data_IF_165756298810
#
_entry.id   IF_165756298810
#
_cell.length_a   1.000
_cell.length_b   1.000
_cell.length_c   1.000
_cell.angle_alpha   90.00
_cell.angle_beta   90.00
_cell.angle_gamma   90.00
#
_symmetry.space_group_name_H-M   'P 1'
#
loop_
_entity.id
_entity.type
_entity.pdbx_description
1 polymer ?
#
# COMPACT_ATOMS: atom_id res chain seq x y z
N UNK A 1 -7.24 -16.66 -20.52
CA UNK A 1 -8.10 -15.17 -19.64
C UNK A 1 -7.05 -14.72 -18.56
N UNK A 2 -6.14 -13.71 -18.59
CA UNK A 2 -5.58 -13.39 -17.42
C UNK A 2 -6.27 -12.50 -16.46
N UNK A 3 -6.32 -12.90 -15.11
CA UNK A 3 -7.11 -11.83 -14.35
C UNK A 3 -6.07 -10.97 -14.07
N UNK A 4 -6.74 -9.50 -13.90
CA UNK A 4 -5.93 -7.99 -13.98
C UNK A 4 -5.20 -8.56 -12.87
N UNK A 5 -3.76 -7.97 -12.62
CA UNK A 5 -3.74 -7.32 -11.20
C UNK A 5 -4.46 -6.54 -10.46
N UNK A 6 -4.98 -7.62 -9.38
CA UNK A 6 -5.60 -6.51 -8.21
C UNK A 6 -4.69 -5.26 -7.75
N UNK A 7 -4.95 -3.90 -7.32
CA UNK A 7 -4.33 -2.87 -7.45
C UNK A 7 -5.09 -1.93 -5.68
N UNK A 8 -5.09 -2.11 -4.54
CA UNK A 8 -5.58 -1.32 -3.70
C UNK A 8 -4.29 0.18 -3.82
N UNK A 9 -4.91 1.40 -3.67
CA UNK A 9 -4.02 2.47 -3.34
C UNK A 9 -4.27 2.92 -1.88
N UNK A 10 -3.65 3.59 -1.13
CA UNK A 10 -3.65 4.02 0.16
C UNK A 10 -3.40 5.54 -0.14
N UNK A 11 -3.34 6.30 -0.05
CA UNK A 11 -3.25 7.61 0.47
C UNK A 11 -3.01 8.08 1.95
N UNK A 12 -1.78 7.94 2.73
CA UNK A 12 -1.79 8.07 4.07
C UNK A 12 -1.64 9.40 4.40
N UNK A 13 -2.38 10.08 5.33
CA UNK A 13 -2.24 11.32 6.21
C UNK A 13 -1.35 11.72 7.33
N UNK A 14 -1.15 12.74 6.94
CA UNK A 14 -0.15 13.38 8.00
C UNK A 14 -0.55 13.68 9.43
N UNK A 15 0.15 12.83 10.35
CA UNK A 15 -0.35 12.49 11.94
C UNK A 15 0.82 13.52 12.50
N UNK A 16 1.48 14.51 12.09
CA UNK A 16 2.56 14.96 13.12
C UNK A 16 4.18 13.93 12.88
N UNK A 17 5.18 15.27 13.21
CA UNK A 17 6.18 14.35 13.83
C UNK A 17 7.01 13.56 12.75
N UNK A 18 6.43 13.64 11.91
CA UNK A 18 7.04 12.49 10.39
C UNK A 18 6.29 11.46 10.20
N UNK A 19 5.28 10.84 11.09
CA UNK A 19 4.47 10.24 10.77
C UNK A 19 3.23 10.25 9.75
N UNK A 20 2.63 9.31 9.14
CA UNK A 20 1.99 9.14 8.08
C UNK A 20 0.98 7.78 8.09
N UNK A 21 -0.18 8.08 8.26
CA UNK A 21 -1.13 6.82 8.52
C UNK A 21 -2.08 6.85 7.78
N UNK A 22 -2.17 5.85 6.80
CA UNK A 22 -3.56 5.19 5.73
C UNK A 22 -3.92 3.87 6.08
N UNK A 23 -5.47 4.37 5.83
CA UNK A 23 -6.37 2.90 6.23
C UNK A 23 -6.53 2.33 4.80
N UNK A 24 -6.74 0.71 4.20
CA UNK A 24 -7.50 0.30 3.16
C UNK A 24 -7.75 -0.82 3.42
N UNK A 25 -8.34 -1.54 2.61
CA UNK A 25 -9.13 -2.90 2.34
C UNK A 25 -8.21 -3.85 1.23
N UNK A 26 -7.81 -4.72 2.34
CA UNK A 26 -7.46 -5.75 0.92
C UNK A 26 -8.67 -6.43 0.00
N UNK A 27 -8.72 -6.59 -1.15
CA UNK A 27 -9.79 -7.27 -1.81
C UNK A 27 -10.31 -8.58 -2.00
N UNK A 28 -8.86 -9.75 -1.44
CA UNK A 28 -9.07 -10.68 -0.88
C UNK A 28 -7.94 -11.57 -0.24
N UNK A 29 -7.67 -12.13 0.62
CA UNK A 29 -7.00 -12.76 0.81
C UNK A 29 -5.64 -13.35 0.15
N UNK A 30 -4.17 -13.53 0.58
CA UNK A 30 -3.50 -13.82 -0.33
C UNK A 30 -1.99 -13.63 0.04
N UNK A 31 -0.88 -13.32 -0.97
CA UNK A 31 0.27 -12.76 -0.62
C UNK A 31 -0.20 -11.63 -1.56
N UNK A 32 0.17 -10.71 -1.36
CA UNK A 32 0.67 -8.90 -1.77
C UNK A 32 1.84 -8.90 -1.66
N UNK A 33 2.58 -7.73 -2.77
CA UNK A 33 3.54 -6.92 -3.22
C UNK A 33 2.82 -5.65 -2.99
N UNK A 34 3.36 -4.99 -1.90
CA UNK A 34 2.89 -3.73 -1.08
C UNK A 34 4.17 -2.64 -1.38
N UNK A 35 3.74 -1.57 -2.08
CA UNK A 35 5.14 -0.76 -2.18
C UNK A 35 4.33 0.65 -1.40
N UNK A 36 5.53 1.11 -0.53
CA UNK A 36 5.14 2.11 0.08
C UNK A 36 6.09 3.42 -0.65
N UNK A 37 5.30 4.24 -0.96
CA UNK A 37 6.42 5.27 -1.70
C UNK A 37 6.04 7.07 -0.53
N UNK A 38 6.91 7.57 -0.15
CA UNK A 38 7.12 8.34 0.21
C UNK A 38 7.54 9.87 -0.78
N UNK A 39 6.94 10.74 -1.02
CA UNK A 39 6.68 11.98 -1.43
C UNK A 39 6.86 13.44 -1.11
N UNK A 40 7.86 14.09 -1.54
CA UNK A 40 8.02 15.45 -1.16
C UNK A 40 7.89 16.45 -2.53
N UNK A 41 7.18 17.36 -2.35
CA UNK A 41 6.91 18.43 -3.44
C UNK A 41 6.95 17.33 -4.77
N UNK A 42 6.20 16.45 -5.21
CA UNK A 42 6.04 15.28 -6.11
C UNK A 42 6.99 14.13 -6.48
N UNK A 43 8.35 14.29 -5.79
CA UNK A 43 9.50 13.50 -6.19
C UNK A 43 9.23 12.34 -4.94
N UNK A 44 9.85 11.49 -5.50
CA UNK A 44 9.94 10.02 -4.21
C UNK A 44 10.98 10.18 -3.76
N UNK A 45 10.80 10.51 -2.05
CA UNK A 45 11.89 10.42 -1.66
C UNK A 45 12.59 9.02 -0.53
N UNK A 46 11.14 8.34 -0.56
CA UNK A 46 11.77 6.91 -0.20
C UNK A 46 10.63 6.14 -1.13
N UNK A 47 11.35 4.76 -1.01
CA UNK A 47 10.61 3.66 -1.69
C UNK A 47 10.58 2.52 -1.14
N UNK A 48 9.89 1.72 -0.46
CA UNK A 48 10.02 0.49 0.43
C UNK A 48 8.89 -1.19 -0.51
N UNK A 49 9.95 -1.81 -0.76
CA UNK A 49 8.85 -2.94 -0.98
C UNK A 49 8.88 -4.19 0.00
N UNK A 50 7.73 -4.47 0.53
CA UNK A 50 7.62 -5.51 0.86
C UNK A 50 6.57 -6.56 0.59
N UNK A 51 6.42 -7.57 1.15
CA UNK A 51 5.59 -8.54 1.27
C UNK A 51 4.72 -9.16 1.95
N UNK A 52 2.96 -8.37 2.14
CA UNK A 52 2.33 -9.24 3.03
C UNK A 52 1.46 -10.17 2.59
N UNK A 53 1.29 -10.88 4.11
CA UNK A 53 0.35 -12.72 3.95
C UNK A 53 -1.02 -11.86 4.06
N UNK A 54 -1.96 -11.37 3.95
CA UNK A 54 -2.95 -11.25 4.31
C UNK A 54 -4.28 -12.77 4.21
N UNK A 55 -4.55 -12.96 5.08
CA UNK A 55 -5.71 -13.58 5.68
C UNK A 55 -7.60 -13.44 5.48
N UNK A 56 -8.36 -13.96 4.90
CA UNK A 56 -9.78 -13.44 4.54
C UNK A 56 -9.62 -12.93 3.97
N UNK A 57 -11.05 -13.13 3.32
CA UNK A 57 -11.70 -12.21 2.16
C UNK A 57 -11.85 -13.48 1.31
N UNK A 58 -13.27 -13.90 0.71
CA UNK A 58 -13.65 -14.87 0.38
C UNK A 58 -13.56 -16.28 1.14
#
# INVERSE_FOLDING_TARGET
MGMAAMKTVINATDKGGGMYEGKGDLGSGGTWQVTIRAQQNGQTVANKQLTVNATGGM
#
